data_IF_899098164974
#
_entry.id   IF_899098164974
#
_cell.length_a   1.000
_cell.length_b   1.000
_cell.length_c   1.000
_cell.angle_alpha   90.00
_cell.angle_beta   90.00
_cell.angle_gamma   90.00
#
_symmetry.space_group_name_H-M   'P 1'
#
loop_
_entity.id
_entity.type
_entity.pdbx_description
1 polymer ?
2 branched ?
3 non-polymer ?
4 water ?
#
# COMPACT_ATOMS: atom_id res chain seq x y z
N UNK A 1 -2.08 -18.73 -12.80
CA UNK A 1 -3.41 -19.28 -12.35
C UNK A 1 -4.46 -19.11 -13.48
N UNK A 2 -5.40 -20.03 -13.53
CA UNK A 2 -6.50 -19.95 -14.46
C UNK A 2 -7.63 -19.02 -13.92
N UNK A 3 -8.56 -18.66 -14.79
CA UNK A 3 -9.74 -17.88 -14.46
C UNK A 3 -10.90 -18.79 -14.16
N UNK A 4 -11.42 -18.76 -12.96
CA UNK A 4 -12.55 -19.61 -12.62
C UNK A 4 -13.87 -18.95 -12.94
N UNK A 5 -14.92 -19.78 -13.02
CA UNK A 5 -16.22 -19.37 -13.46
C UNK A 5 -17.35 -19.82 -12.54
N UNK A 6 -17.04 -20.23 -11.32
CA UNK A 6 -18.09 -20.65 -10.38
C UNK A 6 -18.81 -19.53 -9.76
N UNK A 7 -18.15 -18.36 -9.75
CA UNK A 7 -18.70 -17.16 -9.14
C UNK A 7 -18.39 -16.00 -10.03
N UNK A 8 -19.41 -15.24 -10.34
CA UNK A 8 -19.16 -14.10 -11.23
C UNK A 8 -18.30 -13.05 -10.50
N UNK A 9 -17.42 -12.40 -11.26
CA UNK A 9 -16.59 -11.30 -10.74
C UNK A 9 -17.11 -9.93 -11.17
N UNK A 10 -17.74 -9.25 -10.26
CA UNK A 10 -18.33 -7.92 -10.56
C UNK A 10 -17.55 -6.92 -9.71
N UNK A 11 -16.73 -6.13 -10.37
CA UNK A 11 -15.88 -5.15 -9.63
C UNK A 11 -16.71 -3.93 -9.11
N UNK A 12 -16.67 -3.61 -7.82
CA UNK A 12 -17.36 -2.41 -7.33
C UNK A 12 -16.89 -1.15 -8.06
N UNK A 13 -17.82 -0.20 -8.32
CA UNK A 13 -17.42 1.06 -8.97
C UNK A 13 -16.83 2.03 -7.93
N UNK A 14 -15.76 2.68 -8.29
CA UNK A 14 -15.18 3.75 -7.48
C UNK A 14 -14.69 4.82 -8.38
N UNK A 15 -15.49 5.88 -8.52
CA UNK A 15 -15.21 6.94 -9.47
C UNK A 15 -13.99 7.75 -8.98
N UNK A 16 -13.15 8.19 -9.90
CA UNK A 16 -12.07 9.13 -9.57
C UNK A 16 -12.15 10.31 -10.53
N UNK A 17 -11.39 11.34 -10.25
CA UNK A 17 -11.38 12.49 -11.13
C UNK A 17 -10.00 12.78 -11.64
N UNK A 18 -9.92 13.15 -12.91
CA UNK A 18 -8.63 13.57 -13.48
C UNK A 18 -8.71 15.13 -13.72
N UNK A 19 -7.69 15.86 -13.29
CA UNK A 19 -7.78 17.33 -13.19
C UNK A 19 -6.64 18.01 -13.95
N UNK A 20 -6.98 19.14 -14.58
CA UNK A 20 -5.94 19.96 -15.27
C UNK A 20 -6.12 21.41 -14.91
N UNK A 21 -5.04 22.17 -15.03
CA UNK A 21 -5.09 23.57 -14.63
C UNK A 21 -6.21 24.36 -15.34
N UNK A 22 -6.24 24.16 -16.63
CA UNK A 22 -7.21 24.90 -17.44
C UNK A 22 -8.62 24.37 -17.54
N UNK A 23 -8.76 23.04 -17.55
CA UNK A 23 -10.00 22.33 -17.72
C UNK A 23 -10.78 21.93 -16.47
N UNK A 24 -10.13 21.96 -15.32
CA UNK A 24 -10.79 21.58 -14.10
C UNK A 24 -10.75 20.06 -13.99
N UNK A 25 -11.69 19.56 -13.21
CA UNK A 25 -11.77 18.14 -12.93
C UNK A 25 -12.85 17.42 -13.78
N UNK A 26 -12.52 16.26 -14.26
CA UNK A 26 -13.41 15.42 -15.07
C UNK A 26 -13.51 14.03 -14.47
N UNK A 27 -14.68 13.50 -14.24
CA UNK A 27 -14.75 12.12 -13.68
C UNK A 27 -14.33 10.97 -14.62
N UNK A 28 -13.78 9.92 -14.05
CA UNK A 28 -13.43 8.65 -14.67
C UNK A 28 -14.18 7.52 -13.99
N UNK A 29 -14.77 6.65 -14.80
CA UNK A 29 -15.50 5.49 -14.27
C UNK A 29 -14.62 4.31 -13.86
N UNK A 30 -13.74 4.55 -12.93
CA UNK A 30 -12.89 3.54 -12.44
C UNK A 30 -13.63 2.55 -11.49
N UNK A 31 -12.99 1.41 -11.26
CA UNK A 31 -13.52 0.35 -10.43
C UNK A 31 -12.44 -0.17 -9.50
N UNK A 32 -12.81 -1.06 -8.58
CA UNK A 32 -11.79 -1.74 -7.76
C UNK A 32 -11.85 -3.25 -7.87
N UNK A 33 -10.71 -3.92 -7.63
CA UNK A 33 -10.61 -5.37 -7.68
C UNK A 33 -9.83 -5.92 -6.49
N UNK A 34 -10.37 -6.99 -5.92
CA UNK A 34 -9.73 -7.69 -4.78
C UNK A 34 -8.43 -8.42 -5.26
N UNK A 35 -7.36 -8.21 -4.46
CA UNK A 35 -6.11 -8.88 -4.67
C UNK A 35 -6.27 -10.48 -4.65
N UNK A 36 -5.50 -11.13 -5.52
CA UNK A 36 -5.60 -12.57 -5.75
C UNK A 36 -5.34 -13.40 -4.50
N UNK A 37 -4.52 -12.86 -3.56
CA UNK A 37 -4.23 -13.64 -2.34
C UNK A 37 -5.44 -13.94 -1.48
N UNK A 38 -6.49 -13.12 -1.60
CA UNK A 38 -7.62 -13.30 -0.77
C UNK A 38 -8.69 -14.25 -1.35
N UNK A 39 -8.55 -14.58 -2.63
CA UNK A 39 -9.56 -15.38 -3.31
C UNK A 39 -9.52 -16.87 -3.10
N UNK A 40 -10.66 -17.50 -3.39
CA UNK A 40 -10.83 -18.95 -3.43
C UNK A 40 -10.01 -19.45 -4.58
N UNK A 41 -9.21 -20.47 -4.35
CA UNK A 41 -8.40 -21.14 -5.38
C UNK A 41 -8.87 -22.56 -5.47
N UNK A 42 -9.34 -22.96 -6.65
CA UNK A 42 -9.90 -24.33 -6.76
C UNK A 42 -9.57 -24.98 -8.09
N UNK A 43 -9.82 -26.28 -8.22
CA UNK A 43 -9.49 -27.01 -9.40
C UNK A 43 -10.25 -26.44 -10.61
N UNK A 44 -9.61 -26.36 -11.73
CA UNK A 44 -10.29 -25.84 -12.97
C UNK A 44 -11.40 -26.74 -13.45
N UNK A 45 -11.43 -27.94 -13.00
CA UNK A 45 -12.55 -28.75 -13.39
C UNK A 45 -13.64 -28.97 -12.31
N UNK A 46 -13.70 -28.13 -11.27
CA UNK A 46 -14.77 -28.31 -10.30
C UNK A 46 -14.72 -27.35 -9.11
N UNK A 47 -14.93 -27.89 -7.93
CA UNK A 47 -15.03 -27.08 -6.70
C UNK A 47 -13.99 -27.43 -5.63
N UNK A 48 -13.13 -28.40 -5.91
CA UNK A 48 -12.15 -28.83 -4.95
C UNK A 48 -11.07 -27.75 -4.72
N UNK A 49 -10.76 -27.48 -3.45
CA UNK A 49 -9.78 -26.46 -3.20
C UNK A 49 -8.35 -26.87 -3.59
N UNK A 50 -7.57 -25.94 -4.18
CA UNK A 50 -6.14 -26.12 -4.33
C UNK A 50 -5.40 -25.63 -3.07
N UNK A 51 -6.03 -24.77 -2.33
CA UNK A 51 -5.45 -24.15 -1.11
C UNK A 51 -6.56 -24.05 -0.11
N UNK A 52 -6.28 -24.45 1.12
CA UNK A 52 -7.25 -24.42 2.22
C UNK A 52 -6.52 -24.03 3.47
N UNK A 53 -6.98 -23.04 4.19
CA UNK A 53 -6.29 -22.67 5.45
C UNK A 53 -4.93 -22.10 5.12
N UNK A 54 -3.87 -22.79 5.50
CA UNK A 54 -2.54 -22.31 5.21
C UNK A 54 -1.69 -23.35 4.45
N UNK A 55 -2.33 -24.23 3.73
CA UNK A 55 -1.63 -25.27 3.01
C UNK A 55 -2.25 -25.58 1.63
N UNK A 56 -1.39 -25.97 0.69
CA UNK A 56 -1.78 -26.36 -0.64
C UNK A 56 -2.14 -27.84 -0.74
N UNK A 57 -2.93 -28.20 -1.74
CA UNK A 57 -3.26 -29.63 -2.01
C UNK A 57 -2.15 -30.24 -2.82
N UNK A 58 -1.41 -31.20 -2.25
CA UNK A 58 -0.20 -31.75 -2.90
C UNK A 58 -0.47 -32.56 -4.17
N UNK A 59 -1.69 -33.00 -4.29
CA UNK A 59 -2.15 -33.74 -5.46
C UNK A 59 -2.36 -32.84 -6.68
N UNK A 60 -3.00 -31.70 -6.47
CA UNK A 60 -3.27 -30.75 -7.55
C UNK A 60 -2.07 -29.86 -7.77
N UNK A 61 -1.24 -29.73 -6.74
CA UNK A 61 -0.17 -28.76 -6.79
C UNK A 61 1.15 -29.31 -6.36
N UNK A 62 1.64 -30.25 -7.11
CA UNK A 62 2.96 -30.82 -6.80
C UNK A 62 4.13 -29.88 -7.08
N UNK A 63 4.10 -29.03 -8.11
CA UNK A 63 5.14 -28.05 -8.39
C UNK A 63 4.42 -26.78 -8.85
N UNK A 64 5.11 -25.66 -8.99
CA UNK A 64 4.42 -24.43 -9.37
C UNK A 64 3.70 -24.36 -10.71
N UNK A 65 4.31 -24.93 -11.73
CA UNK A 65 3.75 -24.90 -13.05
C UNK A 65 2.54 -25.80 -13.10
N UNK A 66 2.65 -27.01 -12.58
CA UNK A 66 1.45 -27.88 -12.53
C UNK A 66 0.23 -27.24 -11.78
N UNK A 67 0.51 -26.64 -10.63
CA UNK A 67 -0.53 -25.98 -9.88
C UNK A 67 -1.23 -24.89 -10.65
N UNK A 68 -0.46 -24.04 -11.34
CA UNK A 68 -1.00 -22.92 -12.10
C UNK A 68 -1.89 -23.42 -13.26
N UNK A 69 -1.57 -24.58 -13.79
CA UNK A 69 -2.38 -25.17 -14.86
C UNK A 69 -3.61 -25.84 -14.31
N UNK A 70 -3.56 -26.38 -13.12
CA UNK A 70 -4.70 -27.07 -12.55
C UNK A 70 -5.67 -26.20 -11.75
N UNK A 71 -5.20 -25.01 -11.38
CA UNK A 71 -5.90 -24.19 -10.38
C UNK A 71 -6.39 -22.85 -10.91
N UNK A 72 -7.58 -22.48 -10.48
CA UNK A 72 -8.20 -21.27 -10.88
C UNK A 72 -8.61 -20.33 -9.71
N UNK A 73 -8.48 -19.04 -9.98
CA UNK A 73 -8.97 -17.99 -9.07
C UNK A 73 -10.41 -17.71 -9.39
N UNK A 74 -11.24 -17.51 -8.38
CA UNK A 74 -12.65 -17.25 -8.69
C UNK A 74 -13.18 -15.93 -8.22
N UNK A 75 -14.40 -15.63 -8.61
CA UNK A 75 -15.02 -14.36 -8.23
C UNK A 75 -15.26 -14.22 -6.75
N UNK A 76 -15.46 -12.97 -6.27
CA UNK A 76 -15.65 -12.70 -4.88
C UNK A 76 -16.97 -11.99 -4.50
N UNK A 77 -17.51 -12.32 -3.32
CA UNK A 77 -18.68 -11.58 -2.72
C UNK A 77 -18.04 -10.45 -1.90
N UNK A 78 -17.87 -9.28 -2.55
CA UNK A 78 -17.11 -8.17 -1.92
C UNK A 78 -17.57 -7.79 -0.51
N UNK A 79 -18.88 -7.53 -0.36
CA UNK A 79 -19.40 -7.15 0.92
C UNK A 79 -19.56 -8.31 1.86
N UNK A 80 -20.17 -9.38 1.37
CA UNK A 80 -20.42 -10.53 2.22
C UNK A 80 -19.26 -11.26 2.82
N UNK A 81 -18.27 -11.54 2.01
CA UNK A 81 -17.09 -12.22 2.45
C UNK A 81 -16.01 -11.31 2.95
N UNK A 82 -15.83 -10.16 2.32
CA UNK A 82 -14.64 -9.37 2.60
C UNK A 82 -14.88 -8.00 3.27
N UNK A 83 -16.12 -7.60 3.46
CA UNK A 83 -16.49 -6.35 4.09
C UNK A 83 -16.06 -5.13 3.32
N UNK A 84 -16.02 -5.27 2.01
CA UNK A 84 -15.70 -4.20 1.09
C UNK A 84 -16.96 -3.68 0.39
N UNK A 85 -17.23 -2.39 0.57
CA UNK A 85 -18.36 -1.79 -0.04
C UNK A 85 -18.03 -0.43 -0.67
N UNK A 86 -18.76 -0.06 -1.71
CA UNK A 86 -18.57 1.25 -2.28
C UNK A 86 -19.88 1.96 -2.50
N UNK A 87 -19.90 3.24 -2.21
CA UNK A 87 -21.05 4.08 -2.64
C UNK A 87 -21.04 4.51 -4.08
N UNK A 88 -19.90 4.29 -4.75
CA UNK A 88 -19.64 4.79 -6.10
C UNK A 88 -18.58 5.88 -6.09
N UNK A 89 -18.39 6.53 -4.96
CA UNK A 89 -17.30 7.52 -4.81
C UNK A 89 -16.52 7.32 -3.48
N UNK A 90 -17.05 6.55 -2.52
CA UNK A 90 -16.43 6.26 -1.23
C UNK A 90 -16.35 4.77 -0.96
N UNK A 91 -15.16 4.31 -0.64
CA UNK A 91 -14.84 2.90 -0.42
C UNK A 91 -14.70 2.67 1.05
N UNK A 92 -15.47 1.72 1.58
CA UNK A 92 -15.33 1.35 3.02
C UNK A 92 -14.69 -0.05 3.11
N UNK A 93 -13.59 -0.16 3.82
CA UNK A 93 -12.96 -1.44 4.04
C UNK A 93 -13.06 -1.82 5.51
N UNK A 94 -13.79 -2.90 5.79
CA UNK A 94 -13.94 -3.39 7.17
C UNK A 94 -12.84 -4.37 7.52
N UNK A 95 -12.44 -4.38 8.79
CA UNK A 95 -11.35 -5.20 9.25
C UNK A 95 -11.67 -6.70 9.29
N UNK A 96 -12.57 -7.15 10.17
CA UNK A 96 -12.89 -8.59 10.26
C UNK A 96 -14.30 -8.87 9.78
N UNK A 97 -14.44 -9.86 8.90
CA UNK A 97 -15.72 -10.27 8.36
C UNK A 97 -15.73 -11.77 8.42
N UNK A 98 -16.50 -12.32 9.37
CA UNK A 98 -16.48 -13.78 9.56
C UNK A 98 -15.09 -14.24 9.87
N UNK A 99 -14.54 -15.16 9.11
CA UNK A 99 -13.15 -15.62 9.33
C UNK A 99 -12.12 -14.89 8.43
N UNK A 100 -12.60 -13.90 7.72
CA UNK A 100 -11.69 -13.10 6.87
C UNK A 100 -11.12 -11.91 7.63
N UNK A 101 -9.83 -11.68 7.49
CA UNK A 101 -9.19 -10.54 8.14
C UNK A 101 -8.53 -9.64 7.07
N UNK A 102 -9.01 -8.42 7.02
CA UNK A 102 -8.47 -7.41 6.11
C UNK A 102 -8.76 -7.59 4.65
N UNK A 103 -8.21 -6.68 3.83
CA UNK A 103 -8.34 -6.76 2.41
C UNK A 103 -7.39 -5.85 1.72
N UNK A 104 -7.20 -6.06 0.42
CA UNK A 104 -6.43 -5.18 -0.43
C UNK A 104 -7.12 -5.19 -1.79
N UNK A 105 -7.35 -3.99 -2.31
CA UNK A 105 -7.95 -3.82 -3.66
C UNK A 105 -7.08 -2.91 -4.50
N UNK A 106 -7.25 -2.98 -5.81
CA UNK A 106 -6.54 -2.16 -6.78
C UNK A 106 -7.53 -1.34 -7.61
N UNK A 107 -7.11 -0.14 -7.98
CA UNK A 107 -7.94 0.71 -8.85
C UNK A 107 -7.85 0.29 -10.33
N UNK A 108 -9.00 0.07 -10.98
CA UNK A 108 -9.05 -0.44 -12.37
C UNK A 108 -9.59 0.56 -13.36
N UNK A 109 -8.97 0.62 -14.53
CA UNK A 109 -9.45 1.47 -15.60
C UNK A 109 -10.69 0.88 -16.25
N UNK A 110 -10.67 -0.42 -16.42
CA UNK A 110 -11.78 -1.20 -16.97
C UNK A 110 -11.71 -2.60 -16.38
N UNK A 111 -12.52 -3.55 -16.86
CA UNK A 111 -12.53 -4.84 -16.20
C UNK A 111 -11.34 -5.73 -16.32
N UNK A 112 -10.41 -5.44 -17.23
CA UNK A 112 -9.19 -6.23 -17.39
C UNK A 112 -7.88 -5.44 -17.31
N UNK A 113 -7.86 -4.16 -16.96
CA UNK A 113 -6.63 -3.43 -16.80
C UNK A 113 -6.65 -2.59 -15.58
N UNK A 114 -5.59 -2.64 -14.80
CA UNK A 114 -5.42 -1.66 -13.73
C UNK A 114 -5.24 -0.21 -14.30
N UNK A 115 -5.72 0.79 -13.58
CA UNK A 115 -5.45 2.14 -13.89
C UNK A 115 -3.96 2.46 -13.70
N UNK A 116 -3.27 2.90 -14.75
CA UNK A 116 -1.86 3.23 -14.63
C UNK A 116 -1.70 4.72 -14.37
N UNK A 117 -1.20 5.07 -13.21
CA UNK A 117 -1.03 6.44 -12.82
C UNK A 117 0.40 6.93 -13.04
N UNK A 118 0.54 8.06 -13.72
CA UNK A 118 1.87 8.66 -14.00
C UNK A 118 1.89 9.98 -13.29
N UNK A 119 2.52 10.02 -12.10
CA UNK A 119 2.38 11.10 -11.21
C UNK A 119 3.57 12.04 -11.12
N UNK A 120 4.57 11.87 -11.99
CA UNK A 120 5.65 12.89 -11.96
C UNK A 120 5.13 14.29 -12.38
N UNK A 121 5.47 15.32 -11.62
CA UNK A 121 4.93 16.66 -11.88
C UNK A 121 3.46 16.70 -11.80
N UNK A 122 2.92 15.87 -10.90
CA UNK A 122 1.47 15.81 -10.73
C UNK A 122 1.18 15.70 -9.25
N UNK A 123 -0.08 15.70 -8.92
CA UNK A 123 -0.54 15.55 -7.49
C UNK A 123 -1.66 14.54 -7.39
N UNK A 124 -1.73 13.90 -6.23
CA UNK A 124 -2.76 12.91 -5.89
C UNK A 124 -3.48 13.39 -4.62
N UNK A 125 -4.81 13.41 -4.63
CA UNK A 125 -5.59 13.83 -3.47
C UNK A 125 -6.69 12.90 -3.16
N UNK A 126 -6.96 12.73 -1.87
CA UNK A 126 -8.09 11.92 -1.42
C UNK A 126 -8.58 12.36 -0.07
N UNK A 127 -9.79 11.95 0.26
CA UNK A 127 -10.34 12.09 1.63
C UNK A 127 -10.28 10.79 2.40
N UNK A 128 -10.14 10.92 3.71
CA UNK A 128 -10.11 9.71 4.56
C UNK A 128 -10.87 9.94 5.85
N UNK A 129 -11.54 8.93 6.34
CA UNK A 129 -12.20 8.95 7.65
C UNK A 129 -11.62 7.77 8.46
N UNK A 130 -10.89 8.10 9.52
CA UNK A 130 -10.24 7.12 10.38
C UNK A 130 -10.84 7.11 11.79
N UNK A 131 -11.97 7.71 11.94
CA UNK A 131 -12.64 7.76 13.25
C UNK A 131 -12.82 6.38 13.91
N UNK A 132 -12.97 5.37 13.06
CA UNK A 132 -13.15 3.99 13.56
C UNK A 132 -11.97 3.09 13.23
N UNK A 133 -10.76 3.67 13.18
CA UNK A 133 -9.54 2.95 12.84
C UNK A 133 -8.47 3.15 13.92
N UNK A 134 -8.49 2.32 14.94
CA UNK A 134 -7.62 2.52 16.11
C UNK A 134 -6.21 2.00 16.09
N UNK A 135 -5.45 2.20 17.19
CA UNK A 135 -4.12 1.57 17.42
C UNK A 135 -4.08 0.13 16.94
N UNK A 136 -2.96 -0.24 16.36
CA UNK A 136 -2.66 -1.55 15.87
C UNK A 136 -3.14 -1.83 14.45
N UNK A 137 -3.93 -0.91 13.88
CA UNK A 137 -4.43 -1.20 12.47
C UNK A 137 -3.79 -0.25 11.50
N UNK A 138 -3.90 -0.51 10.19
CA UNK A 138 -3.31 0.39 9.19
C UNK A 138 -4.32 0.47 8.02
N UNK A 139 -4.77 1.68 7.70
CA UNK A 139 -5.53 1.89 6.50
C UNK A 139 -4.54 2.53 5.55
N UNK A 140 -4.22 1.87 4.44
CA UNK A 140 -3.14 2.26 3.57
C UNK A 140 -3.64 2.52 2.14
N UNK A 141 -3.02 3.53 1.54
CA UNK A 141 -3.30 3.91 0.12
C UNK A 141 -1.88 4.10 -0.38
N UNK A 142 -1.55 3.33 -1.40
CA UNK A 142 -0.18 3.29 -1.96
C UNK A 142 -0.05 2.92 -3.43
N UNK A 143 1.12 3.22 -4.00
CA UNK A 143 1.36 2.88 -5.40
C UNK A 143 2.44 1.83 -5.48
N UNK A 144 2.22 0.86 -6.37
CA UNK A 144 3.19 -0.23 -6.66
C UNK A 144 3.46 -0.31 -8.15
N UNK A 145 4.69 -0.68 -8.55
CA UNK A 145 5.03 -0.74 -9.97
C UNK A 145 4.61 -2.09 -10.58
N UNK A 146 3.34 -2.41 -10.55
CA UNK A 146 2.79 -3.63 -11.09
C UNK A 146 2.49 -3.39 -12.55
N UNK A 147 2.37 -4.45 -13.31
CA UNK A 147 2.00 -4.37 -14.70
C UNK A 147 0.49 -4.13 -14.82
N UNK A 148 0.06 -3.38 -15.83
CA UNK A 148 -1.37 -3.10 -15.95
C UNK A 148 -2.28 -4.26 -16.19
N UNK A 149 -1.77 -5.34 -16.78
CA UNK A 149 -2.53 -6.58 -17.00
C UNK A 149 -2.23 -7.66 -15.96
N UNK A 150 -1.61 -7.29 -14.85
CA UNK A 150 -1.40 -8.25 -13.78
C UNK A 150 -0.33 -9.29 -14.11
N UNK A 151 0.41 -9.10 -15.21
CA UNK A 151 1.46 -10.00 -15.66
C UNK A 151 1.07 -10.93 -16.81
N UNK A 152 -0.15 -10.82 -17.30
CA UNK A 152 -0.61 -11.76 -18.31
C UNK A 152 0.32 -11.82 -19.55
N UNK A 153 0.82 -10.71 -20.02
CA UNK A 153 1.58 -10.75 -21.26
C UNK A 153 2.94 -11.37 -21.10
N UNK A 154 3.51 -11.22 -19.90
CA UNK A 154 4.81 -11.76 -19.61
C UNK A 154 4.82 -13.21 -19.22
N UNK A 155 3.78 -13.70 -18.56
CA UNK A 155 3.74 -15.01 -18.02
C UNK A 155 2.59 -15.87 -18.55
N UNK A 156 2.94 -16.82 -19.37
CA UNK A 156 1.92 -17.69 -20.01
C UNK A 156 1.07 -18.47 -18.99
N UNK A 157 1.61 -18.75 -17.81
CA UNK A 157 0.91 -19.46 -16.78
C UNK A 157 -0.22 -18.72 -16.11
N UNK A 158 -0.26 -17.40 -16.34
CA UNK A 158 -1.28 -16.52 -15.73
C UNK A 158 -2.30 -16.18 -16.76
N UNK A 159 -3.42 -16.86 -16.72
CA UNK A 159 -4.57 -16.58 -17.57
C UNK A 159 -5.69 -15.81 -16.87
N UNK A 160 -5.47 -15.36 -15.63
CA UNK A 160 -6.45 -14.66 -14.81
C UNK A 160 -6.27 -13.12 -14.93
N UNK A 161 -5.04 -12.66 -14.67
CA UNK A 161 -4.77 -11.25 -14.93
C UNK A 161 -5.38 -10.27 -13.95
N UNK A 162 -5.38 -9.01 -14.34
CA UNK A 162 -5.90 -7.92 -13.51
C UNK A 162 -7.36 -8.10 -13.11
N UNK A 163 -8.16 -8.81 -13.94
CA UNK A 163 -9.53 -9.07 -13.57
C UNK A 163 -9.70 -9.81 -12.21
N UNK A 164 -8.69 -10.60 -11.85
CA UNK A 164 -8.68 -11.35 -10.60
C UNK A 164 -7.60 -10.86 -9.61
N UNK A 165 -7.03 -9.68 -9.87
CA UNK A 165 -6.17 -9.05 -8.91
C UNK A 165 -4.78 -9.70 -8.83
N UNK A 166 -4.26 -10.18 -9.94
CA UNK A 166 -2.91 -10.85 -9.96
C UNK A 166 -1.76 -9.87 -10.17
N UNK A 167 -0.53 -10.31 -9.83
CA UNK A 167 0.65 -9.56 -10.17
C UNK A 167 1.20 -8.61 -9.09
N UNK A 168 0.72 -8.74 -7.82
CA UNK A 168 1.27 -7.90 -6.76
C UNK A 168 2.82 -7.96 -6.69
N UNK A 169 3.39 -6.83 -6.27
CA UNK A 169 4.79 -6.74 -5.88
C UNK A 169 4.90 -5.52 -4.97
N UNK A 170 5.89 -5.50 -4.09
CA UNK A 170 6.17 -4.34 -3.27
C UNK A 170 7.61 -4.36 -2.79
N UNK A 171 7.96 -3.39 -2.01
CA UNK A 171 9.34 -3.15 -1.68
C UNK A 171 9.90 -4.04 -0.57
N UNK A 172 9.05 -4.85 0.00
CA UNK A 172 9.40 -5.79 1.02
C UNK A 172 9.64 -7.19 0.37
N UNK A 173 9.55 -7.27 -0.98
CA UNK A 173 9.76 -8.54 -1.70
C UNK A 173 9.00 -9.70 -1.04
N UNK A 174 7.72 -9.54 -0.77
CA UNK A 174 7.00 -10.55 0.03
C UNK A 174 7.00 -11.92 -0.62
N UNK A 175 7.20 -12.91 0.24
CA UNK A 175 7.19 -14.33 -0.15
C UNK A 175 5.90 -15.02 0.22
N UNK A 176 4.94 -14.30 0.75
CA UNK A 176 3.61 -14.83 1.12
C UNK A 176 2.52 -14.80 -0.05
N UNK A 177 2.95 -14.32 -1.17
CA UNK A 177 2.12 -14.24 -2.36
C UNK A 177 2.04 -15.59 -3.07
N UNK A 178 0.81 -16.02 -3.33
CA UNK A 178 0.53 -17.36 -3.82
C UNK A 178 0.89 -17.68 -5.25
N UNK A 179 0.64 -16.74 -6.14
CA UNK A 179 1.01 -16.82 -7.52
C UNK A 179 1.97 -15.68 -7.90
N UNK A 180 3.13 -16.07 -8.44
CA UNK A 180 4.15 -15.16 -8.94
C UNK A 180 4.66 -15.62 -10.27
N UNK A 181 4.64 -14.74 -11.26
CA UNK A 181 5.20 -15.05 -12.60
C UNK A 181 4.40 -16.21 -13.25
N UNK A 182 3.13 -16.29 -12.91
CA UNK A 182 2.29 -17.36 -13.50
C UNK A 182 2.56 -18.70 -12.94
N UNK A 183 3.21 -18.80 -11.77
CA UNK A 183 3.43 -20.10 -11.15
C UNK A 183 3.03 -20.00 -9.70
N UNK A 184 2.45 -21.07 -9.14
CA UNK A 184 2.16 -21.15 -7.71
C UNK A 184 3.49 -21.17 -6.92
N UNK A 185 3.51 -20.38 -5.86
CA UNK A 185 4.70 -20.24 -5.03
C UNK A 185 4.76 -21.33 -4.00
N UNK A 186 4.74 -22.58 -4.45
CA UNK A 186 4.60 -23.71 -3.53
C UNK A 186 5.88 -24.32 -2.96
N UNK A 187 7.04 -23.88 -3.46
CA UNK A 187 8.31 -24.43 -3.06
C UNK A 187 8.63 -24.10 -1.62
N UNK A 188 8.97 -25.16 -0.86
CA UNK A 188 9.23 -25.03 0.51
C UNK A 188 8.19 -24.28 1.24
N UNK A 189 6.95 -24.53 0.92
CA UNK A 189 5.92 -23.80 1.58
C UNK A 189 5.98 -23.99 3.07
N UNK A 190 5.91 -22.87 3.80
CA UNK A 190 5.95 -22.83 5.25
C UNK A 190 4.78 -22.04 5.83
N UNK A 191 4.04 -22.63 6.75
CA UNK A 191 2.97 -21.93 7.41
C UNK A 191 3.49 -20.80 8.31
N UNK A 192 2.79 -19.68 8.28
CA UNK A 192 3.11 -18.52 9.12
C UNK A 192 1.95 -18.01 9.93
N UNK A 193 0.80 -18.59 9.73
CA UNK A 193 -0.35 -18.28 10.49
C UNK A 193 -1.46 -19.18 10.05
N UNK A 194 -2.64 -18.98 10.62
CA UNK A 194 -3.80 -19.82 10.35
C UNK A 194 -4.23 -19.84 8.87
N UNK A 195 -4.11 -18.72 8.19
CA UNK A 195 -4.48 -18.72 6.76
C UNK A 195 -3.37 -18.27 5.79
N UNK A 196 -2.13 -18.19 6.29
CA UNK A 196 -1.05 -17.68 5.57
C UNK A 196 0.19 -18.56 5.64
N UNK A 197 1.02 -18.42 4.62
CA UNK A 197 2.29 -19.07 4.53
C UNK A 197 3.24 -18.36 3.58
N UNK A 198 4.40 -18.90 3.41
CA UNK A 198 5.39 -18.39 2.47
C UNK A 198 6.06 -19.47 1.65
N UNK A 199 6.45 -19.10 0.43
CA UNK A 199 7.10 -19.96 -0.52
C UNK A 199 8.52 -19.53 -0.77
N UNK A 200 9.16 -20.16 -1.72
CA UNK A 200 10.59 -19.91 -1.98
C UNK A 200 10.91 -18.64 -2.79
N UNK A 201 9.89 -18.07 -3.44
CA UNK A 201 10.11 -16.90 -4.22
C UNK A 201 9.38 -15.68 -3.58
N UNK A 202 9.93 -14.50 -3.86
CA UNK A 202 9.28 -13.23 -3.49
C UNK A 202 9.03 -12.45 -4.74
N UNK A 203 8.25 -11.38 -4.59
CA UNK A 203 7.98 -10.51 -5.72
C UNK A 203 8.22 -9.03 -5.35
N UNK A 204 9.16 -8.42 -6.02
CA UNK A 204 9.66 -7.10 -5.65
C UNK A 204 9.41 -6.05 -6.75
N UNK A 205 9.14 -4.82 -6.26
CA UNK A 205 9.11 -3.67 -7.09
C UNK A 205 9.08 -2.39 -6.25
N UNK A 206 9.36 -1.26 -6.88
CA UNK A 206 9.35 0.02 -6.16
C UNK A 206 7.88 0.34 -5.73
N UNK A 207 7.78 1.08 -4.65
CA UNK A 207 6.48 1.41 -4.05
C UNK A 207 6.53 2.83 -3.48
N UNK A 208 5.41 3.54 -3.62
CA UNK A 208 5.29 4.84 -3.03
C UNK A 208 4.09 4.77 -2.02
N UNK A 209 4.40 4.84 -0.71
CA UNK A 209 3.38 4.76 0.29
C UNK A 209 2.83 6.14 0.55
N UNK A 210 1.79 6.50 -0.15
CA UNK A 210 1.19 7.81 0.00
C UNK A 210 0.60 7.98 1.41
N UNK A 211 0.02 6.92 1.96
CA UNK A 211 -0.67 7.02 3.24
C UNK A 211 -0.72 5.71 3.95
N UNK A 212 -0.09 5.66 5.11
CA UNK A 212 -0.21 4.50 6.00
C UNK A 212 -0.55 5.11 7.33
N UNK A 213 -1.67 4.74 7.89
CA UNK A 213 -2.19 5.45 9.06
C UNK A 213 -3.32 4.82 9.86
N UNK A 214 -3.44 5.28 11.11
CA UNK A 214 -4.60 5.03 11.95
C UNK A 214 -4.90 6.33 12.74
N UNK A 215 -5.95 6.37 13.53
CA UNK A 215 -6.32 7.62 14.20
C UNK A 215 -5.28 8.12 15.24
N UNK A 216 -4.25 7.35 15.49
CA UNK A 216 -3.07 7.77 16.33
C UNK A 216 -1.81 8.31 15.57
N UNK A 217 -1.56 7.92 14.31
CA UNK A 217 -0.33 8.23 13.65
C UNK A 217 -0.45 8.00 12.19
N UNK A 218 0.35 8.70 11.44
CA UNK A 218 0.39 8.59 9.95
C UNK A 218 1.77 8.77 9.42
N UNK A 219 2.08 8.08 8.33
CA UNK A 219 3.38 8.18 7.64
C UNK A 219 3.25 8.14 6.12
N UNK A 220 4.13 8.83 5.41
CA UNK A 220 4.19 8.71 3.96
C UNK A 220 5.67 8.47 3.63
N UNK A 221 5.85 7.58 2.68
CA UNK A 221 7.16 6.92 2.47
C UNK A 221 7.46 6.40 1.05
N UNK A 222 8.38 7.00 0.29
CA UNK A 222 8.90 6.37 -0.89
C UNK A 222 9.87 5.16 -0.61
N UNK A 223 9.73 4.06 -1.37
CA UNK A 223 10.61 2.89 -1.35
C UNK A 223 11.15 2.58 -2.72
N UNK A 224 12.32 3.09 -3.10
CA UNK A 224 12.85 2.75 -4.42
C UNK A 224 13.48 1.34 -4.48
N UNK A 225 13.51 0.75 -5.66
CA UNK A 225 14.20 -0.53 -5.83
C UNK A 225 15.13 -0.45 -6.99
N UNK A 226 16.20 -1.25 -6.99
CA UNK A 226 17.12 -1.12 -8.13
C UNK A 226 16.61 -1.69 -9.42
N UNK A 227 15.52 -2.42 -9.38
CA UNK A 227 14.96 -2.94 -10.62
C UNK A 227 13.85 -2.12 -11.21
N UNK A 228 13.35 -2.59 -12.32
CA UNK A 228 12.39 -1.85 -13.07
C UNK A 228 11.24 -2.76 -13.31
N UNK A 229 10.17 -2.56 -12.54
CA UNK A 229 8.97 -3.34 -12.72
C UNK A 229 9.00 -4.53 -11.77
N UNK A 230 7.95 -5.30 -11.87
CA UNK A 230 7.80 -6.50 -11.04
C UNK A 230 8.84 -7.57 -11.38
N UNK A 231 9.56 -8.04 -10.35
CA UNK A 231 10.61 -9.02 -10.55
C UNK A 231 10.49 -10.09 -9.45
N UNK A 232 10.58 -11.35 -9.83
CA UNK A 232 10.55 -12.45 -8.91
C UNK A 232 11.99 -12.57 -8.37
N UNK A 233 12.14 -12.77 -7.07
CA UNK A 233 13.45 -12.91 -6.39
C UNK A 233 13.52 -14.21 -5.61
N UNK A 234 14.75 -14.65 -5.38
CA UNK A 234 14.98 -15.83 -4.66
C UNK A 234 16.22 -15.52 -3.84
N UNK A 235 16.36 -16.19 -2.70
CA UNK A 235 17.59 -16.11 -1.91
C UNK A 235 17.89 -14.71 -1.41
N UNK A 236 19.14 -14.29 -1.56
CA UNK A 236 19.52 -13.02 -0.96
C UNK A 236 18.89 -11.81 -1.65
N UNK A 237 18.42 -11.95 -2.89
CA UNK A 237 17.84 -10.78 -3.57
C UNK A 237 16.55 -10.44 -2.86
N UNK A 238 15.98 -11.36 -2.11
CA UNK A 238 14.73 -11.02 -1.39
C UNK A 238 14.98 -10.44 -0.03
N UNK A 239 16.23 -10.36 0.44
CA UNK A 239 16.43 -9.93 1.80
C UNK A 239 16.09 -8.44 1.94
N UNK A 240 15.49 -8.11 3.04
CA UNK A 240 15.08 -6.78 3.29
C UNK A 240 16.27 -5.85 3.38
N UNK A 241 16.17 -4.77 2.61
CA UNK A 241 17.16 -3.68 2.52
C UNK A 241 18.43 -4.01 1.79
N UNK A 242 18.99 -5.19 2.02
CA UNK A 242 20.23 -5.56 1.41
C UNK A 242 20.06 -6.16 0.07
N UNK A 243 18.83 -6.53 -0.26
CA UNK A 243 18.55 -7.07 -1.56
C UNK A 243 18.20 -6.04 -2.63
N UNK A 244 17.32 -6.40 -3.56
CA UNK A 244 16.95 -5.44 -4.63
C UNK A 244 16.24 -4.13 -4.18
N UNK A 245 15.57 -4.20 -3.08
CA UNK A 245 14.67 -3.09 -2.68
C UNK A 245 14.97 -2.43 -1.34
N UNK A 246 14.62 -1.14 -1.22
CA UNK A 246 14.66 -0.46 0.09
C UNK A 246 13.34 -0.63 0.89
N UNK A 247 13.32 -1.56 1.85
CA UNK A 247 12.14 -1.85 2.62
C UNK A 247 11.80 -0.86 3.69
N UNK A 248 12.82 -0.10 4.18
CA UNK A 248 12.59 0.82 5.17
C UNK A 248 12.03 2.11 4.59
N UNK A 249 12.52 2.51 3.45
CA UNK A 249 12.05 3.74 2.80
C UNK A 249 12.58 4.99 3.45
N UNK A 250 12.17 6.15 2.95
CA UNK A 250 12.45 7.41 3.67
C UNK A 250 11.12 8.01 4.10
N UNK A 251 10.76 7.82 5.32
CA UNK A 251 9.48 8.12 5.88
C UNK A 251 9.35 9.47 6.49
N UNK A 252 8.16 10.04 6.41
CA UNK A 252 7.87 11.24 7.09
C UNK A 252 6.60 10.98 7.94
N UNK A 253 6.76 10.89 9.27
CA UNK A 253 5.72 10.74 10.27
C UNK A 253 5.89 11.97 11.22
N UNK A 254 4.88 12.83 11.29
CA UNK A 254 4.99 14.10 12.02
C UNK A 254 5.38 13.92 13.50
N UNK A 255 4.85 12.88 14.10
CA UNK A 255 5.11 12.59 15.58
C UNK A 255 6.56 12.15 15.70
N UNK A 256 7.02 11.23 14.85
CA UNK A 256 8.39 10.82 14.83
C UNK A 256 9.34 11.95 14.59
N UNK A 257 8.95 12.90 13.73
CA UNK A 257 9.83 13.99 13.42
C UNK A 257 9.74 15.14 14.46
N UNK A 258 9.06 14.92 15.57
CA UNK A 258 9.11 15.86 16.69
C UNK A 258 8.00 16.81 16.89
N UNK A 259 6.85 16.60 16.22
CA UNK A 259 5.64 17.33 16.53
C UNK A 259 4.54 16.38 17.03
N UNK A 260 4.44 16.27 18.34
CA UNK A 260 3.55 15.32 18.94
C UNK A 260 2.13 15.77 19.05
N UNK A 261 1.80 17.01 18.65
CA UNK A 261 0.45 17.55 18.72
C UNK A 261 -0.12 17.96 17.33
N UNK A 262 0.49 17.53 16.26
CA UNK A 262 0.02 17.92 14.89
C UNK A 262 -1.18 17.07 14.44
N UNK A 263 -1.04 15.74 14.53
CA UNK A 263 -2.02 14.82 13.97
C UNK A 263 -2.42 13.73 14.97
N UNK A 264 -3.73 13.57 15.19
CA UNK A 264 -4.31 12.69 16.17
C UNK A 264 -5.68 13.18 16.61
N UNK A 265 -6.32 12.51 17.61
CA UNK A 265 -7.62 12.91 18.07
C UNK A 265 -7.63 14.33 18.66
N UNK A 266 -8.48 15.23 18.13
CA UNK A 266 -8.57 16.65 18.52
C UNK A 266 -7.34 17.52 18.28
N UNK A 267 -6.39 17.08 17.42
CA UNK A 267 -5.17 17.83 17.15
C UNK A 267 -5.38 18.74 15.90
N UNK A 268 -4.31 19.30 15.35
CA UNK A 268 -4.40 20.23 14.25
C UNK A 268 -5.13 19.58 13.05
N UNK A 269 -4.70 18.39 12.75
CA UNK A 269 -5.42 17.47 11.84
C UNK A 269 -6.12 16.52 12.83
N UNK A 270 -7.44 16.67 12.96
CA UNK A 270 -8.27 15.96 13.95
C UNK A 270 -8.74 14.65 13.30
N UNK A 271 -8.18 13.57 13.76
CA UNK A 271 -8.41 12.22 13.17
C UNK A 271 -9.73 11.57 13.60
N UNK A 272 -10.42 12.27 14.48
CA UNK A 272 -11.72 11.90 14.87
C UNK A 272 -12.72 12.26 13.80
N UNK A 273 -12.34 13.07 12.79
CA UNK A 273 -13.26 13.50 11.76
C UNK A 273 -12.60 13.34 10.36
N UNK A 274 -13.38 13.33 9.29
CA UNK A 274 -12.78 13.23 7.93
C UNK A 274 -11.90 14.40 7.57
N UNK A 275 -10.91 14.15 6.68
CA UNK A 275 -10.07 15.26 6.20
C UNK A 275 -9.50 14.86 4.83
N UNK A 276 -8.94 15.85 4.14
CA UNK A 276 -8.39 15.66 2.80
C UNK A 276 -6.85 15.68 2.90
N UNK A 277 -6.20 14.83 2.11
CA UNK A 277 -4.81 14.62 2.07
C UNK A 277 -4.34 14.88 0.59
N UNK A 278 -3.50 15.89 0.45
CA UNK A 278 -2.89 16.23 -0.88
C UNK A 278 -1.41 15.88 -0.89
N UNK A 279 -0.94 15.19 -1.95
CA UNK A 279 0.47 14.85 -2.08
C UNK A 279 0.94 15.25 -3.47
N UNK A 280 2.03 16.02 -3.53
CA UNK A 280 2.52 16.55 -4.84
C UNK A 280 3.92 16.02 -5.06
N UNK A 281 4.16 15.66 -6.30
CA UNK A 281 5.42 15.02 -6.71
C UNK A 281 6.16 16.00 -7.67
N UNK A 282 7.02 16.83 -7.12
CA UNK A 282 7.69 17.87 -7.88
C UNK A 282 8.99 17.45 -8.51
N UNK A 283 9.21 17.88 -9.75
CA UNK A 283 10.49 17.58 -10.45
C UNK A 283 11.39 18.81 -10.47
N UNK A 284 12.68 18.62 -10.76
CA UNK A 284 13.61 19.75 -10.68
C UNK A 284 13.34 20.85 -11.67
N UNK A 285 12.73 20.55 -12.80
CA UNK A 285 12.41 21.51 -13.81
C UNK A 285 10.92 21.67 -14.12
N UNK A 286 10.07 21.18 -13.23
CA UNK A 286 8.67 21.33 -13.45
C UNK A 286 8.16 20.77 -14.76
N UNK A 287 8.73 19.71 -15.23
CA UNK A 287 8.17 18.96 -16.35
C UNK A 287 8.04 17.49 -15.92
N UNK A 288 7.24 16.77 -16.68
CA UNK A 288 7.10 15.33 -16.52
C UNK A 288 8.30 14.50 -17.00
N UNK A 289 9.38 15.10 -17.50
CA UNK A 289 10.62 14.35 -17.80
C UNK A 289 11.72 14.67 -16.82
N UNK A 290 11.44 15.57 -15.90
CA UNK A 290 12.46 15.89 -14.95
C UNK A 290 12.72 14.85 -13.88
N UNK A 291 13.66 15.13 -13.01
CA UNK A 291 13.99 14.27 -11.92
C UNK A 291 13.17 14.61 -10.71
N UNK A 292 12.50 13.62 -10.12
CA UNK A 292 11.80 13.80 -8.85
C UNK A 292 12.70 14.44 -7.82
N UNK A 293 12.32 15.58 -7.32
CA UNK A 293 13.11 16.33 -6.32
C UNK A 293 12.49 16.60 -4.94
N UNK A 294 11.15 16.61 -4.82
CA UNK A 294 10.57 16.85 -3.53
C UNK A 294 9.17 16.17 -3.59
N UNK A 295 8.75 15.66 -2.45
CA UNK A 295 7.38 15.22 -2.23
C UNK A 295 6.76 16.10 -1.12
N UNK A 296 5.74 16.87 -1.48
CA UNK A 296 5.06 17.77 -0.57
C UNK A 296 3.69 17.24 -0.11
N UNK A 297 3.27 17.65 1.08
CA UNK A 297 2.00 17.21 1.68
C UNK A 297 1.26 18.37 2.21
N UNK A 298 -0.06 18.48 1.92
CA UNK A 298 -0.93 19.52 2.44
C UNK A 298 -2.18 18.78 2.95
N UNK A 299 -2.82 19.26 4.02
CA UNK A 299 -4.07 18.69 4.51
C UNK A 299 -5.13 19.74 4.43
N UNK A 300 -6.35 19.35 4.25
CA UNK A 300 -7.49 20.28 4.36
C UNK A 300 -8.55 19.71 5.27
N UNK A 301 -8.97 20.49 6.25
CA UNK A 301 -10.06 20.03 7.18
C UNK A 301 -10.96 21.17 7.60
N UNK A 302 -12.27 20.96 7.45
CA UNK A 302 -13.21 22.02 7.69
C UNK A 302 -12.92 23.29 6.90
N UNK A 303 -12.42 23.12 5.71
CA UNK A 303 -12.07 24.23 4.86
C UNK A 303 -10.77 24.97 5.21
N UNK A 304 -10.06 24.57 6.25
CA UNK A 304 -8.81 25.15 6.60
C UNK A 304 -7.65 24.42 5.87
N UNK A 305 -6.81 25.17 5.20
CA UNK A 305 -5.62 24.55 4.51
C UNK A 305 -4.46 24.50 5.55
N UNK A 306 -3.97 23.31 5.81
CA UNK A 306 -3.00 23.01 6.77
C UNK A 306 -1.70 22.54 6.15
N UNK A 307 -0.61 23.33 6.34
CA UNK A 307 0.64 22.88 5.81
C UNK A 307 1.22 21.69 6.63
N UNK A 308 2.06 20.85 6.02
CA UNK A 308 2.66 19.76 6.78
C UNK A 308 3.56 20.27 7.94
N UNK A 309 3.62 19.47 9.01
CA UNK A 309 4.38 19.83 10.19
C UNK A 309 5.85 19.92 9.82
N UNK A 310 6.60 20.70 10.61
CA UNK A 310 8.04 20.84 10.41
C UNK A 310 8.84 19.88 11.28
N UNK A 311 9.88 19.32 10.73
CA UNK A 311 10.78 18.45 11.51
C UNK A 311 11.42 19.21 12.67
N UNK A 312 11.45 18.60 13.86
CA UNK A 312 12.05 19.31 15.00
C UNK A 312 12.90 18.26 15.70
N UNK A 313 14.03 17.97 15.09
CA UNK A 313 15.01 16.97 15.62
C UNK A 313 16.44 17.52 15.44
N UNK A 314 17.27 17.47 16.50
CA UNK A 314 18.65 17.94 16.37
C UNK A 314 19.41 17.31 15.22
N UNK A 315 20.02 18.11 14.36
CA UNK A 315 20.77 17.62 13.25
C UNK A 315 19.91 17.47 12.00
N UNK A 316 18.64 17.74 12.14
CA UNK A 316 17.84 17.67 10.93
C UNK A 316 17.33 19.13 10.63
N UNK A 317 17.49 19.57 9.40
CA UNK A 317 16.94 20.87 8.98
C UNK A 317 15.41 20.86 9.24
N UNK A 318 14.89 21.97 9.68
CA UNK A 318 13.48 22.12 9.98
C UNK A 318 12.62 22.28 8.66
N UNK A 319 12.35 21.20 7.95
CA UNK A 319 11.68 21.22 6.69
C UNK A 319 10.42 20.39 6.84
N UNK A 320 9.54 20.50 5.85
CA UNK A 320 8.22 19.82 5.95
C UNK A 320 7.90 19.00 4.68
N UNK A 321 8.91 18.67 3.92
CA UNK A 321 8.77 17.84 2.73
C UNK A 321 9.85 16.81 2.63
N UNK A 322 9.62 15.79 1.87
CA UNK A 322 10.68 14.84 1.60
C UNK A 322 11.57 15.25 0.46
N UNK A 323 12.90 15.33 0.71
CA UNK A 323 13.90 15.54 -0.31
C UNK A 323 15.09 14.58 0.03
N UNK A 324 15.98 14.42 -0.92
CA UNK A 324 17.15 13.55 -0.66
C UNK A 324 17.95 14.03 0.54
N UNK A 325 18.14 15.35 0.66
CA UNK A 325 18.81 15.85 1.86
C UNK A 325 18.12 15.52 3.15
N UNK A 326 16.78 15.62 3.24
CA UNK A 326 16.12 15.37 4.46
C UNK A 326 16.37 13.89 4.81
N UNK A 327 16.31 13.04 3.80
CA UNK A 327 16.44 11.59 4.02
C UNK A 327 17.80 11.26 4.66
N UNK A 328 18.83 11.86 4.09
CA UNK A 328 20.19 11.67 4.62
C UNK A 328 20.27 12.17 6.01
N UNK A 329 19.80 13.38 6.28
CA UNK A 329 19.79 13.82 7.66
C UNK A 329 18.98 13.06 8.67
N UNK A 330 17.81 12.54 8.29
CA UNK A 330 16.99 11.85 9.19
C UNK A 330 17.68 10.49 9.56
N UNK A 331 18.30 9.88 8.60
CA UNK A 331 18.84 8.49 8.72
C UNK A 331 19.99 8.61 9.74
N UNK A 332 20.65 9.74 9.75
CA UNK A 332 21.69 9.96 10.79
C UNK A 332 21.23 10.18 12.18
N UNK A 333 20.30 11.10 12.35
CA UNK A 333 19.81 11.43 13.66
C UNK A 333 19.16 10.27 14.36
N UNK A 334 18.57 9.37 13.56
CA UNK A 334 17.79 8.32 14.08
C UNK A 334 18.54 7.04 14.26
N UNK A 335 19.72 7.01 13.66
CA UNK A 335 20.61 5.86 13.79
C UNK A 335 20.27 4.76 12.81
N UNK A 336 19.67 5.06 11.63
CA UNK A 336 19.39 4.05 10.59
C UNK A 336 20.23 4.24 9.36
N UNK A 337 20.46 3.15 8.62
CA UNK A 337 21.25 3.16 7.44
C UNK A 337 20.45 3.69 6.27
N UNK A 338 21.10 4.40 5.33
CA UNK A 338 20.40 5.05 4.19
C UNK A 338 20.28 4.17 2.96
N UNK A 339 19.45 3.11 3.10
CA UNK A 339 19.30 2.15 2.03
C UNK A 339 18.59 2.83 0.86
N UNK A 340 17.71 3.77 1.21
CA UNK A 340 17.06 4.62 0.24
C UNK A 340 18.03 5.18 -0.80
N UNK A 341 19.03 5.92 -0.38
CA UNK A 341 20.02 6.39 -1.31
C UNK A 341 20.79 5.31 -2.07
N UNK A 342 21.08 4.23 -1.38
CA UNK A 342 21.77 3.09 -2.08
C UNK A 342 21.05 2.52 -3.29
N UNK A 343 19.70 2.50 -3.22
CA UNK A 343 18.90 2.07 -4.31
C UNK A 343 18.61 3.16 -5.31
N UNK A 344 19.01 4.40 -5.04
CA UNK A 344 18.92 5.43 -6.02
C UNK A 344 18.12 6.68 -5.62
N UNK A 345 17.59 6.69 -4.40
CA UNK A 345 16.91 7.80 -3.80
C UNK A 345 15.68 8.23 -4.60
N UNK A 346 15.39 9.52 -4.48
CA UNK A 346 14.26 10.06 -5.23
C UNK A 346 14.36 9.97 -6.72
N UNK A 347 15.59 10.09 -7.27
CA UNK A 347 15.64 9.95 -8.67
C UNK A 347 15.14 8.54 -9.16
N UNK A 348 15.57 7.45 -8.50
CA UNK A 348 15.16 6.12 -8.88
C UNK A 348 13.62 5.99 -8.61
N UNK A 349 13.17 6.58 -7.52
CA UNK A 349 11.70 6.60 -7.25
C UNK A 349 10.91 7.26 -8.38
N UNK A 350 11.45 8.35 -8.93
CA UNK A 350 10.81 9.06 -10.01
C UNK A 350 10.73 8.31 -11.31
N UNK A 351 11.74 7.52 -11.62
CA UNK A 351 11.71 6.72 -12.81
C UNK A 351 10.54 5.73 -12.68
N UNK A 352 10.28 5.18 -11.49
CA UNK A 352 9.15 4.24 -11.35
C UNK A 352 7.86 5.03 -11.52
N UNK A 353 7.78 6.20 -10.87
CA UNK A 353 6.58 7.00 -11.07
C UNK A 353 6.33 7.31 -12.51
N UNK A 354 7.38 7.65 -13.21
CA UNK A 354 7.27 7.96 -14.63
C UNK A 354 6.76 6.90 -15.51
N UNK A 355 7.10 5.68 -15.19
CA UNK A 355 6.76 4.56 -15.97
C UNK A 355 5.30 4.12 -15.69
N UNK A 356 4.70 4.66 -14.63
CA UNK A 356 3.30 4.31 -14.31
C UNK A 356 3.20 3.33 -13.15
N UNK A 357 2.28 3.56 -12.23
CA UNK A 357 2.13 2.70 -11.12
C UNK A 357 0.64 2.42 -10.87
N UNK A 358 0.38 1.38 -10.10
CA UNK A 358 -0.99 0.91 -9.79
C UNK A 358 -1.31 1.36 -8.37
N UNK A 359 -2.53 1.86 -8.18
CA UNK A 359 -3.02 2.24 -6.83
C UNK A 359 -3.69 1.07 -6.05
N UNK A 360 -3.19 0.85 -4.85
CA UNK A 360 -3.72 -0.11 -3.91
C UNK A 360 -4.30 0.59 -2.69
N UNK A 361 -5.42 0.05 -2.16
CA UNK A 361 -6.11 0.47 -0.94
C UNK A 361 -6.27 -0.74 -0.05
N UNK A 362 -5.99 -0.62 1.25
CA UNK A 362 -6.00 -1.81 2.07
C UNK A 362 -6.20 -1.49 3.56
N UNK A 363 -6.70 -2.50 4.26
CA UNK A 363 -6.84 -2.46 5.76
C UNK A 363 -6.17 -3.69 6.23
N UNK A 364 -5.26 -3.56 7.21
CA UNK A 364 -4.56 -4.73 7.64
C UNK A 364 -4.01 -4.59 9.10
N UNK A 365 -3.70 -5.77 9.71
CA UNK A 365 -2.90 -5.81 10.95
C UNK A 365 -1.55 -6.45 10.63
N UNK A 366 -0.61 -6.37 11.55
CA UNK A 366 0.77 -6.66 11.25
C UNK A 366 1.27 -7.79 12.16
N UNK A 367 1.44 -8.97 11.60
CA UNK A 367 1.87 -10.06 12.43
C UNK A 367 3.30 -9.92 12.90
N UNK A 368 4.14 -9.32 12.07
CA UNK A 368 5.54 -9.27 12.37
C UNK A 368 5.93 -8.25 13.42
N UNK A 369 5.45 -7.01 13.26
CA UNK A 369 5.87 -5.93 14.15
C UNK A 369 4.77 -5.23 14.90
N UNK A 370 3.55 -5.72 14.80
CA UNK A 370 2.46 -5.23 15.56
C UNK A 370 2.11 -3.78 15.37
N UNK A 371 2.46 -3.24 14.20
CA UNK A 371 2.27 -1.87 13.80
C UNK A 371 2.98 -0.91 14.72
N UNK A 372 3.88 -1.42 15.56
CA UNK A 372 4.55 -0.52 16.47
C UNK A 372 5.43 0.55 15.76
N UNK A 373 5.88 0.24 14.55
CA UNK A 373 6.72 1.11 13.73
C UNK A 373 5.89 2.32 13.29
N UNK A 374 4.57 2.17 13.26
CA UNK A 374 3.71 3.29 12.94
C UNK A 374 3.25 4.14 14.14
N UNK A 375 2.93 3.57 15.31
CA UNK A 375 2.16 4.29 16.25
C UNK A 375 2.74 4.08 17.66
N UNK A 376 3.83 3.43 17.71
CA UNK A 376 4.39 3.13 19.10
C UNK A 376 5.87 3.39 19.22
N UNK A 377 6.56 2.74 20.14
CA UNK A 377 7.99 2.91 20.14
C UNK A 377 8.56 1.80 19.34
N UNK A 378 9.56 2.06 18.52
CA UNK A 378 10.17 1.04 17.70
C UNK A 378 11.55 1.42 17.25
N UNK A 379 12.46 0.51 17.16
CA UNK A 379 12.37 -0.92 17.51
C UNK A 379 12.26 -1.10 19.02
N UNK A 380 11.85 -2.28 19.47
CA UNK A 380 11.49 -2.51 20.85
C UNK A 380 12.69 -2.66 21.72
N UNK A 381 13.87 -2.71 21.12
CA UNK A 381 15.09 -2.83 21.92
C UNK A 381 15.87 -1.52 21.98
N UNK A 382 15.33 -0.41 21.53
CA UNK A 382 15.99 0.88 21.63
C UNK A 382 15.35 1.77 22.65
N UNK A 383 16.15 2.66 23.25
CA UNK A 383 15.64 3.52 24.29
C UNK A 383 14.51 4.44 23.80
N UNK A 384 13.38 4.37 24.44
CA UNK A 384 12.17 5.11 24.09
C UNK A 384 12.37 6.62 24.05
N UNK A 385 13.50 7.05 24.63
CA UNK A 385 13.91 8.44 24.62
C UNK A 385 14.80 8.82 23.44
N UNK A 386 15.45 7.89 22.78
CA UNK A 386 16.33 8.29 21.70
C UNK A 386 15.50 8.83 20.51
N UNK A 387 16.08 9.76 19.75
CA UNK A 387 15.39 10.34 18.58
C UNK A 387 14.99 9.30 17.52
N UNK A 388 13.71 9.34 17.16
CA UNK A 388 13.29 8.44 16.08
C UNK A 388 12.62 7.19 16.61
N UNK A 389 12.78 6.90 17.89
CA UNK A 389 12.13 5.72 18.42
C UNK A 389 10.63 5.81 18.66
N UNK A 390 10.13 6.88 19.29
CA UNK A 390 8.71 7.02 19.54
C UNK A 390 8.02 7.53 18.25
N UNK A 391 7.03 6.77 17.81
CA UNK A 391 6.26 7.16 16.58
C UNK A 391 4.79 7.53 16.81
N UNK A 392 4.28 7.29 18.01
CA UNK A 392 2.97 7.63 18.39
C UNK A 392 2.85 7.37 19.85
N UNK A 393 1.65 7.47 20.33
CA UNK A 393 1.40 7.28 21.76
C UNK A 393 0.88 5.92 22.12
N UNK A 394 0.45 5.10 21.17
CA UNK A 394 -0.06 3.74 21.47
C UNK A 394 0.90 2.86 22.32
N UNK A 395 0.35 1.96 23.15
CA UNK A 395 1.21 1.16 24.04
C UNK A 395 2.08 0.16 23.30
N UNK A 396 3.21 -0.25 23.87
CA UNK A 396 4.05 -1.22 23.19
C UNK A 396 3.51 -2.62 23.20
N UNK A 397 2.41 -2.84 23.88
CA UNK A 397 1.74 -4.15 23.90
C UNK A 397 0.57 -4.19 22.90
N UNK A 398 0.32 -3.06 22.23
CA UNK A 398 -0.79 -3.01 21.29
C UNK A 398 -0.45 -3.67 19.95
N UNK A 399 -1.47 -3.82 19.13
CA UNK A 399 -1.30 -4.34 17.77
C UNK A 399 -1.15 -5.83 17.60
N UNK A 400 -1.28 -6.61 18.68
CA UNK A 400 -1.20 -8.05 18.58
C UNK A 400 -2.37 -8.52 17.81
N UNK A 401 -2.16 -9.12 16.65
CA UNK A 401 -3.31 -9.46 15.79
C UNK A 401 -4.42 -10.25 16.46
N UNK A 402 -4.05 -11.32 17.20
CA UNK A 402 -5.06 -12.08 17.92
C UNK A 402 -5.86 -11.15 18.78
N UNK A 403 -5.20 -10.14 19.35
CA UNK A 403 -5.95 -9.21 20.21
C UNK A 403 -6.86 -8.24 19.44
N UNK A 404 -6.30 -7.49 18.53
CA UNK A 404 -7.16 -6.55 17.83
C UNK A 404 -8.26 -7.25 17.05
N UNK A 405 -8.03 -8.46 16.56
CA UNK A 405 -9.10 -9.14 15.81
C UNK A 405 -10.27 -9.51 16.77
N UNK A 406 -9.96 -9.73 18.04
CA UNK A 406 -11.04 -10.02 19.00
C UNK A 406 -11.64 -8.78 19.57
N UNK A 407 -10.77 -7.80 19.84
CA UNK A 407 -11.18 -6.57 20.49
C UNK A 407 -11.89 -5.59 19.60
N UNK A 408 -11.40 -5.37 18.38
CA UNK A 408 -12.03 -4.31 17.57
C UNK A 408 -12.33 -4.74 16.13
N UNK A 409 -13.03 -5.85 15.99
CA UNK A 409 -13.22 -6.45 14.66
C UNK A 409 -14.07 -5.54 13.74
N UNK A 410 -14.86 -4.62 14.24
CA UNK A 410 -15.71 -3.83 13.33
C UNK A 410 -15.05 -2.47 12.96
N UNK A 411 -13.77 -2.40 13.25
CA UNK A 411 -12.90 -1.28 12.76
C UNK A 411 -13.03 -1.17 11.26
N UNK A 412 -12.85 0.06 10.79
CA UNK A 412 -12.99 0.26 9.29
C UNK A 412 -12.33 1.52 8.87
N UNK A 413 -11.98 1.67 7.56
CA UNK A 413 -11.51 2.91 7.04
C UNK A 413 -12.34 3.27 5.81
N UNK A 414 -12.57 4.55 5.59
CA UNK A 414 -13.30 5.00 4.38
C UNK A 414 -12.47 5.99 3.59
N UNK A 415 -12.21 5.64 2.34
CA UNK A 415 -11.42 6.43 1.38
C UNK A 415 -12.37 6.95 0.33
N UNK A 416 -12.27 8.28 0.05
CA UNK A 416 -13.16 8.90 -0.91
C UNK A 416 -12.58 10.04 -1.70
N UNK A 417 -13.36 10.55 -2.67
CA UNK A 417 -13.00 11.70 -3.44
C UNK A 417 -11.59 11.66 -3.99
N UNK A 418 -11.30 10.58 -4.68
CA UNK A 418 -9.99 10.38 -5.24
C UNK A 418 -9.78 11.24 -6.51
N UNK A 419 -8.70 12.05 -6.52
CA UNK A 419 -8.42 12.99 -7.65
C UNK A 419 -6.94 13.03 -7.97
N UNK A 420 -6.59 13.19 -9.24
CA UNK A 420 -5.20 13.30 -9.57
C UNK A 420 -5.08 14.20 -10.79
N UNK A 421 -3.93 14.85 -10.89
CA UNK A 421 -3.71 15.68 -12.07
C UNK A 421 -2.66 16.77 -11.83
N UNK A 422 -2.81 17.89 -12.53
CA UNK A 422 -1.80 18.90 -12.49
C UNK A 422 -1.63 19.49 -11.06
N UNK A 423 -0.37 19.74 -10.70
CA UNK A 423 -0.10 20.42 -9.43
C UNK A 423 -0.91 21.69 -9.24
N UNK A 424 -1.60 21.74 -8.10
CA UNK A 424 -2.48 22.81 -7.71
C UNK A 424 -3.89 22.75 -8.30
N UNK A 425 -4.17 21.73 -9.10
CA UNK A 425 -5.49 21.68 -9.73
C UNK A 425 -6.52 20.74 -9.08
N UNK A 426 -6.09 19.93 -8.10
CA UNK A 426 -7.07 19.04 -7.45
C UNK A 426 -7.76 19.70 -6.28
N UNK A 427 -7.30 20.89 -5.87
CA UNK A 427 -7.93 21.66 -4.84
C UNK A 427 -7.80 23.13 -5.17
N UNK A 428 -8.60 23.93 -4.50
CA UNK A 428 -8.52 25.35 -4.72
C UNK A 428 -8.65 26.10 -3.42
N UNK A 429 -8.34 27.39 -3.52
CA UNK A 429 -8.43 28.26 -2.40
C UNK A 429 -8.99 29.62 -2.75
N UNK A 430 -9.52 30.24 -1.74
CA UNK A 430 -9.98 31.61 -1.88
C UNK A 430 -9.94 32.40 -0.62
N UNK A 431 -9.89 33.72 -0.76
CA UNK A 431 -10.12 34.67 0.35
C UNK A 431 -11.40 35.52 0.09
X LIG B 1 12.96 0.69 11.45
X LIG B 1 12.31 0.20 10.19
X LIG B 1 11.10 1.11 9.83
X LIG B 1 11.55 2.54 9.77
X LIG B 1 10.36 3.47 9.52
X LIG B 1 13.27 2.16 11.34
X LIG B 1 13.75 2.55 12.62
X LIG B 1 14.21 0.01 11.52
X LIG B 1 11.86 -1.12 10.38
X LIG B 1 10.62 0.79 8.55
X LIG B 1 12.11 2.92 11.02
X LIG B 1 9.24 3.14 10.33
X LIG B 2 8.86 0.52 6.91
X LIG B 2 7.49 -0.12 6.80
X LIG B 2 7.49 -1.50 7.37
X LIG B 2 7.97 -1.51 8.82
X LIG B 2 7.97 -2.89 9.45
X LIG B 2 9.31 0.36 8.40
X LIG B 2 8.84 1.90 6.40
X LIG B 2 6.95 -0.13 5.45
X LIG B 2 6.14 -1.99 7.30
X LIG B 2 9.30 -1.03 8.80
X LIG B 2 8.75 -3.75 8.67
X LIG C 1 9.13 25.22 -10.58
X LIG C 1 9.79 26.57 -10.83
X LIG C 1 10.11 27.31 -9.54
X LIG C 1 8.87 27.43 -8.64
X LIG C 1 8.23 26.03 -8.54
X LIG C 1 6.82 26.12 -7.90
X LIG C 1 11.25 26.56 -12.69
X LIG C 1 12.57 26.08 -13.23
X LIG C 1 11.07 26.34 -11.44
X LIG C 1 10.78 28.55 -9.81
X LIG C 1 9.32 27.82 -7.37
X LIG C 1 7.97 25.54 -9.82
X LIG C 1 6.72 25.07 -6.93
X LIG C 1 10.42 27.16 -13.34
#
# INVERSE_FOLDING_TARGET
>A
QQAGTNTAENHPQLQSQQCTTSGGCKPLSTKVVLDSNWRWVHSTSGYTNCYTGNEWDTSLCPDGKTCAANCALDGADYSGTYGITSTGTALTLKFVTGSNVGSRVYLMADDTHYQLLKLLNQEFTFDVDMSNLPCGLNGALYLSAMDADGGMSKYPGNKAGAKYGTGYCDSQCPKDIKFINGEANVGNWTETGSNTGTGSYGTCCSEMDIWEANNDAAAFTPHPCTTTGQTRCSGDDCARNTGLCDGDGCDFNSFRMGDKTFLGKGMTVDTSKPFTVVTQFLTNDNTSTGTLSEIRRIYIQNGKVIQNSVANIPGVDPVNSITDNFCAQQKTAFGDTNWFAQKGGLKQMGEALGNGMVLALSIWDDHAANMLWLDSDYPTDKDPSAPGVARGTCATTSGVPSDVESQVPNSQVVFSNIKFGDIGSTFSGTS
>B hetero
1 BGC C2 C3 C4 C5 C6 C1 O1 O2 O3 O4 O5 O6
2 BGC C2 C3 C4 C5 C6 C1 O2 O3 O4 O5 O6
>C hetero
1 NAG C1 C2 C3 C4 C5 C6 C7 C8 N2 O3 O4 O5 O6 O7
#
